data_IF_932365732892
#
_entry.id   IF_932365732892
#
_cell.length_a   1.000
_cell.length_b   1.000
_cell.length_c   1.000
_cell.angle_alpha   90.00
_cell.angle_beta   90.00
_cell.angle_gamma   90.00
#
_symmetry.space_group_name_H-M   'P 1'
#
loop_
_entity.id
_entity.type
_entity.pdbx_description
1 polymer ?
#
# COMPACT_ATOMS: atom_id res chain seq x y z
N UNK A 1 -8.91 0.17 -30.62
CA UNK A 1 -10.02 0.77 -29.66
C UNK A 1 -10.41 -0.77 -28.96
N UNK A 2 -11.08 -1.69 -29.12
CA UNK A 2 -11.42 -2.82 -28.23
C UNK A 2 -10.30 -3.27 -27.39
N UNK A 3 -9.65 -3.89 -28.80
CA UNK A 3 -8.20 -4.45 -27.90
C UNK A 3 -7.32 -3.60 -26.80
N UNK A 4 -7.70 -2.27 -27.16
CA UNK A 4 -6.75 -1.01 -25.86
C UNK A 4 -7.70 -0.96 -25.08
N UNK A 5 -8.96 -1.33 -24.73
CA UNK A 5 -10.09 -1.06 -23.85
C UNK A 5 -9.90 -2.39 -22.96
N UNK A 6 -9.88 -3.71 -23.65
CA UNK A 6 -9.31 -4.88 -23.16
C UNK A 6 -8.35 -4.75 -21.80
N UNK A 7 -7.00 -4.01 -23.08
CA UNK A 7 -5.41 -4.17 -22.20
C UNK A 7 -5.88 -2.94 -20.88
N UNK A 8 -6.76 -2.05 -21.29
CA UNK A 8 -7.07 -1.46 -19.97
C UNK A 8 -7.59 -1.93 -18.78
N UNK A 9 -8.68 -2.30 -19.41
CA UNK A 9 -9.49 -3.17 -17.89
C UNK A 9 -9.08 -3.98 -17.63
N UNK A 10 -7.80 -4.81 -17.84
CA UNK A 10 -7.11 -5.79 -17.53
C UNK A 10 -6.07 -4.91 -16.29
N UNK A 11 -5.05 -4.40 -16.88
CA UNK A 11 -4.27 -3.06 -16.04
C UNK A 11 -5.42 -2.64 -14.52
N UNK A 12 -6.34 -2.04 -15.36
CA UNK A 12 -7.32 -1.86 -13.95
C UNK A 12 -8.22 -2.50 -12.94
N UNK A 13 -8.20 -3.64 -13.23
CA UNK A 13 -8.64 -4.86 -12.26
C UNK A 13 -7.61 -5.73 -11.44
N UNK A 14 -6.10 -5.74 -12.19
CA UNK A 14 -4.92 -5.68 -11.50
C UNK A 14 -4.73 -4.97 -10.41
N UNK A 15 -4.88 -3.65 -10.60
CA UNK A 15 -4.48 -2.27 -10.21
C UNK A 15 -5.71 -2.80 -8.39
N UNK A 16 -6.89 -2.71 -8.84
CA UNK A 16 -8.19 -3.10 -7.86
C UNK A 16 -7.81 -3.85 -7.15
N UNK A 17 -7.58 -5.15 -7.45
CA UNK A 17 -7.53 -6.82 -7.34
C UNK A 17 -6.33 -6.58 -5.87
N UNK A 18 -5.06 -5.61 -6.33
CA UNK A 18 -4.03 -5.27 -5.03
C UNK A 18 -4.32 -4.68 -3.86
N UNK A 19 -5.15 -3.26 -4.58
CA UNK A 19 -5.36 -2.69 -3.81
C UNK A 19 -6.61 -3.46 -2.30
N UNK A 20 -7.21 -4.10 -2.77
CA UNK A 20 -8.44 -4.90 -2.50
C UNK A 20 -7.93 -6.38 -1.81
N UNK A 21 -6.41 -6.65 -2.18
CA UNK A 21 -5.93 -7.61 -1.81
C UNK A 21 -5.92 -8.35 -0.15
N UNK A 22 -6.86 -9.36 0.26
CA UNK A 22 -7.20 -9.71 1.39
C UNK A 22 -5.56 -9.22 3.25
N UNK A 23 -4.65 -9.30 2.53
CA UNK A 23 -3.70 -9.80 3.67
C UNK A 23 -2.83 -8.41 2.98
N UNK A 24 -1.59 -8.11 3.69
CA UNK A 24 -0.83 -7.30 3.61
C UNK A 24 0.56 -6.94 2.53
N UNK A 25 0.46 -6.28 1.99
CA UNK A 25 1.16 -5.94 0.62
C UNK A 25 2.59 -5.36 1.00
N UNK A 26 3.87 -5.99 0.55
CA UNK A 26 5.07 -5.33 0.76
C UNK A 26 5.68 -5.69 -0.62
N UNK A 27 6.03 -4.05 -1.51
CA UNK A 27 6.89 -4.18 -3.00
C UNK A 27 8.17 -3.00 -1.78
N UNK A 28 9.13 -4.04 -3.14
CA UNK A 28 10.37 -3.46 -2.86
C UNK A 28 10.69 -3.28 -4.59
N UNK A 29 10.94 -1.52 -4.37
CA UNK A 29 11.45 -0.81 -5.51
C UNK A 29 12.81 -0.38 -5.66
N UNK A 30 13.36 -1.05 -6.93
CA UNK A 30 14.79 -1.06 -7.72
C UNK A 30 14.56 -0.74 -8.73
N UNK A 31 15.52 0.32 -8.99
CA UNK A 31 16.09 0.80 -10.43
C UNK A 31 15.02 1.66 -11.03
N UNK A 32 14.31 1.09 -12.34
CA UNK A 32 13.72 2.40 -13.11
C UNK A 32 12.13 1.82 -12.69
N UNK A 33 11.42 2.66 -11.80
CA UNK A 33 10.22 2.22 -11.53
C UNK A 33 9.05 3.40 -12.25
N UNK A 34 8.81 3.34 -13.22
CA UNK A 34 8.39 3.92 -14.12
C UNK A 34 6.95 3.76 -14.55
N UNK A 35 5.83 4.58 -15.01
CA UNK A 35 4.53 4.34 -15.45
C UNK A 35 3.67 3.56 -14.83
N UNK A 36 2.98 2.64 -15.17
CA UNK A 36 2.23 1.41 -14.86
C UNK A 36 3.08 1.16 -13.19
N UNK A 37 3.91 0.74 -13.27
CA UNK A 37 4.65 0.60 -12.11
C UNK A 37 4.01 1.22 -10.74
N UNK A 38 4.34 2.58 -10.89
CA UNK A 38 3.86 3.53 -9.69
C UNK A 38 2.57 3.19 -9.41
N UNK A 39 1.72 2.84 -10.09
CA UNK A 39 0.19 2.18 -9.39
C UNK A 39 0.59 1.17 -8.88
N UNK A 40 1.09 0.40 -9.26
CA UNK A 40 1.14 -1.22 -8.81
C UNK A 40 1.70 -0.61 -7.03
N UNK A 41 2.95 0.12 -6.90
CA UNK A 41 3.63 0.82 -5.95
C UNK A 41 2.56 1.40 -5.01
N UNK A 42 1.47 2.00 -5.39
CA UNK A 42 0.60 2.83 -4.58
C UNK A 42 -0.30 2.24 -4.21
N UNK A 43 -0.72 0.82 -4.52
CA UNK A 43 -1.52 -0.59 -4.04
C UNK A 43 -0.87 -1.03 -3.31
N UNK A 44 0.25 -1.19 -2.72
CA UNK A 44 1.05 -1.95 -1.57
C UNK A 44 0.71 -0.94 -0.18
N UNK A 45 0.58 -1.67 0.74
CA UNK A 45 0.68 -1.36 1.98
C UNK A 45 1.57 -0.81 3.05
N UNK A 46 2.93 -1.52 2.30
CA UNK A 46 4.24 -0.80 2.96
C UNK A 46 5.48 -0.99 1.37
N UNK A 47 6.11 0.09 1.26
CA UNK A 47 7.19 0.24 0.16
C UNK A 47 8.16 0.48 0.68
N UNK A 48 9.53 -0.11 0.16
CA UNK A 48 10.83 -0.32 0.59
C UNK A 48 11.40 0.10 -1.28
N UNK A 49 12.24 0.94 -0.80
CA UNK A 49 12.87 1.66 -2.08
C UNK A 49 14.31 1.33 -1.96
N UNK A 50 15.28 0.68 -3.29
CA UNK A 50 16.08 1.06 -2.65
C UNK A 50 16.91 2.67 -3.01
N UNK A 51 18.26 3.17 -2.49
CA UNK A 51 18.24 4.43 -2.51
C UNK A 51 18.81 5.36 -3.66
N UNK A 52 19.08 4.18 -4.65
CA UNK A 52 19.33 4.65 -6.00
C UNK A 52 18.20 4.08 -7.38
N UNK A 53 16.94 4.04 -6.50
CA UNK A 53 15.96 3.84 -7.02
C UNK A 53 15.70 5.49 -8.14
N UNK A 54 14.68 5.17 -9.33
CA UNK A 54 14.18 6.63 -10.03
C UNK A 54 12.74 6.24 -10.13
N UNK A 55 11.98 7.57 -10.52
CA UNK A 55 10.64 7.07 -10.57
C UNK A 55 10.51 8.19 -11.47
N UNK A 56 9.13 8.02 -11.91
CA UNK A 56 9.02 8.89 -13.09
C UNK A 56 7.35 8.55 -13.75
N UNK A 57 6.61 9.46 -13.79
CA UNK A 57 4.79 9.41 -14.34
C UNK A 57 5.43 9.27 -16.15
N UNK A 58 5.95 8.71 -17.26
CA UNK A 58 6.51 9.14 -17.98
C UNK A 58 5.45 9.04 -19.54
N UNK A 59 4.11 8.89 -19.12
CA UNK A 59 2.74 8.78 -20.13
C UNK A 59 2.94 9.77 -21.24
N UNK A 60 3.11 11.34 -20.02
CA UNK A 60 2.80 12.64 -20.80
C UNK A 60 3.62 12.87 -22.28
N UNK A 61 4.79 12.20 -22.28
CA UNK A 61 5.78 12.17 -23.18
C UNK A 61 5.80 11.40 -24.64
N UNK A 62 4.27 10.57 -24.48
CA UNK A 62 3.85 9.53 -25.01
C UNK A 62 2.72 10.29 -25.42
N UNK A 63 2.18 11.40 -25.10
CA UNK A 63 0.59 11.65 -25.75
C UNK A 63 -0.08 11.35 -24.89
N UNK A 64 0.43 10.40 -23.68
CA UNK A 64 -0.97 9.78 -23.01
C UNK A 64 -0.82 10.16 -21.57
N UNK A 65 -1.85 9.88 -20.52
CA UNK A 65 -2.08 10.25 -19.44
C UNK A 65 -1.94 8.91 -18.82
N UNK A 66 -1.45 9.15 -17.30
CA UNK A 66 -1.14 7.89 -15.94
C UNK A 66 -2.68 7.73 -15.58
N UNK A 67 -3.66 7.53 -16.50
CA UNK A 67 -5.46 7.83 -16.28
C UNK A 67 -5.84 6.43 -14.99
N UNK A 68 -5.84 5.29 -15.70
CA UNK A 68 -6.03 4.18 -14.81
C UNK A 68 -4.97 4.30 -13.57
N UNK A 69 -4.09 4.34 -13.21
CA UNK A 69 -3.33 4.53 -11.95
C UNK A 69 -3.35 5.89 -11.02
N UNK A 70 -3.89 7.42 -11.88
CA UNK A 70 -4.29 8.14 -11.10
C UNK A 70 -4.95 8.28 -9.60
N UNK A 71 -6.16 7.20 -9.10
CA UNK A 71 -6.55 7.58 -8.22
C UNK A 71 -5.93 6.69 -6.97
N UNK A 72 -5.16 5.88 -7.43
CA UNK A 72 -4.13 5.14 -6.22
C UNK A 72 -2.89 6.14 -5.85
N UNK A 73 -2.26 6.53 -7.07
CA UNK A 73 -1.08 8.10 -6.53
C UNK A 73 -1.66 9.14 -5.92
N UNK A 74 -2.70 9.68 -6.52
CA UNK A 74 -3.39 10.94 -5.52
C UNK A 74 -3.94 10.52 -4.19
N UNK A 75 -4.43 9.45 -4.29
CA UNK A 75 -4.66 9.14 -2.43
C UNK A 75 -2.84 9.08 -2.16
N UNK A 76 -1.66 8.35 -2.07
CA UNK A 76 -0.98 8.59 -1.85
C UNK A 76 0.31 10.16 -1.52
N UNK A 77 0.03 10.45 -2.92
CA UNK A 77 1.22 11.45 -2.46
C UNK A 77 0.53 12.91 -2.76
N UNK A 78 -0.88 12.92 -2.96
CA UNK A 78 -1.97 14.35 -3.10
C UNK A 78 -1.77 15.13 -4.69
N UNK A 79 -2.94 15.80 -4.89
CA UNK A 79 -3.10 16.19 -6.20
C UNK A 79 -2.58 16.72 -6.70
N UNK A 80 -1.71 17.73 -5.75
CA UNK A 80 -0.82 19.01 -6.13
C UNK A 80 0.77 18.69 -6.66
N UNK A 81 1.02 17.47 -6.04
CA UNK A 81 2.63 16.96 -6.38
C UNK A 81 2.35 16.17 -7.61
N UNK A 82 1.05 15.01 -7.66
CA UNK A 82 0.94 14.60 -8.91
C UNK A 82 0.86 15.27 -9.72
N UNK A 83 0.09 16.44 -10.12
CA UNK A 83 -0.19 17.35 -10.94
C UNK A 83 1.30 18.20 -11.42
N UNK A 84 2.22 18.38 -10.64
CA UNK A 84 3.23 18.57 -10.93
C UNK A 84 4.11 17.25 -12.05
N UNK A 85 4.49 15.97 -11.12
CA UNK A 85 5.03 14.91 -12.05
C UNK A 85 4.27 14.61 -13.02
N UNK A 86 3.22 14.29 -13.21
CA UNK A 86 2.31 13.64 -14.10
C UNK A 86 2.59 14.41 -15.60
N UNK A 87 2.37 16.02 -15.16
CA UNK A 87 2.59 16.38 -16.25
C UNK A 87 3.58 17.10 -17.13
N UNK A 88 4.90 17.25 -16.22
CA UNK A 88 6.00 17.27 -16.16
C UNK A 88 7.10 15.94 -17.23
N UNK A 89 6.39 14.66 -16.48
CA UNK A 89 7.12 13.40 -16.91
C UNK A 89 8.81 13.89 -16.44
N UNK A 90 9.25 14.78 -15.39
CA UNK A 90 10.42 15.11 -15.05
C UNK A 90 10.40 13.53 -14.75
N UNK A 91 11.89 12.62 -13.80
CA UNK A 91 12.41 11.76 -13.13
C UNK A 91 13.02 12.49 -12.31
N UNK A 92 12.16 11.69 -10.35
CA UNK A 92 12.96 12.05 -9.53
C UNK A 92 13.50 10.87 -8.91
N UNK A 93 14.60 11.12 -7.48
CA UNK A 93 14.95 10.20 -6.99
C UNK A 93 14.06 9.80 -5.90
N UNK A 94 14.84 8.78 -4.98
CA UNK A 94 14.09 7.91 -3.96
C UNK A 94 13.87 8.43 -2.71
N UNK A 95 14.93 9.79 -2.62
CA UNK A 95 14.43 10.51 -1.13
C UNK A 95 13.42 11.61 -1.60
N UNK A 96 12.61 11.90 -2.92
CA UNK A 96 11.82 12.44 -3.17
C UNK A 96 10.19 11.45 -3.28
N UNK A 97 10.72 10.03 -3.32
CA UNK A 97 9.72 9.26 -3.64
C UNK A 97 9.26 9.07 -1.88
N UNK A 98 10.09 9.37 -1.02
CA UNK A 98 9.81 9.08 0.24
C UNK A 98 9.39 10.37 0.83
N UNK A 99 9.46 11.24 0.31
CA UNK A 99 8.73 12.93 0.89
C UNK A 99 7.48 12.98 0.10
N UNK A 100 7.26 12.70 -0.95
CA UNK A 100 5.78 11.94 -1.99
C UNK A 100 5.17 11.36 -1.24
N UNK A 101 5.64 10.53 -0.23
CA UNK A 101 4.53 9.42 0.62
C UNK A 101 4.06 8.25 -0.24
N UNK A 102 5.23 7.97 -1.57
CA UNK A 102 5.30 6.88 -2.73
C UNK A 102 6.02 5.80 -2.14
N UNK A 103 7.30 6.51 -1.46
CA UNK A 103 7.91 4.94 -0.63
C UNK A 103 7.96 5.30 0.90
N UNK A 104 8.25 4.26 1.62
CA UNK A 104 7.51 4.23 2.97
C UNK A 104 9.32 4.32 4.10
N UNK A 105 10.04 3.39 3.23
CA UNK A 105 11.64 3.39 3.79
C UNK A 105 12.40 3.59 2.33
N UNK A 106 13.48 3.83 2.62
CA UNK A 106 14.87 3.92 1.56
C UNK A 106 15.65 2.83 2.42
N UNK A 107 16.58 2.44 1.53
CA UNK A 107 17.99 0.90 2.02
C UNK A 107 18.63 1.17 0.94
N UNK A 108 20.08 0.83 1.19
CA UNK A 108 21.07 0.43 0.30
C UNK A 108 20.74 -0.83 -0.37
N UNK A 109 20.75 -0.88 -1.74
CA UNK A 109 20.24 -1.56 -2.40
C UNK A 109 20.44 -3.11 -2.04
N UNK A 110 21.63 -3.12 -1.70
CA UNK A 110 21.84 -4.64 -1.34
C UNK A 110 21.79 -4.86 -0.03
N UNK A 111 20.48 -4.36 0.54
CA UNK A 111 20.24 -4.43 2.18
C UNK A 111 18.47 -4.49 1.76
N UNK A 112 17.78 -4.07 0.65
CA UNK A 112 16.62 -4.44 0.05
C UNK A 112 15.76 -6.18 0.73
N UNK A 113 16.43 -7.37 0.56
CA UNK A 113 16.42 -8.33 0.47
C UNK A 113 16.59 -8.73 2.39
N UNK A 114 17.05 -7.95 3.00
CA UNK A 114 17.24 -7.95 4.43
C UNK A 114 16.35 -6.65 5.70
N UNK A 115 16.25 -5.78 4.62
CA UNK A 115 14.87 -4.81 4.90
C UNK A 115 13.88 -5.80 5.03
N UNK A 116 13.09 -6.14 3.85
CA UNK A 116 12.24 -7.21 3.73
C UNK A 116 12.15 -7.82 5.05
N UNK A 117 12.88 -8.94 5.25
CA UNK A 117 13.08 -9.60 6.34
C UNK A 117 12.97 -8.96 7.44
N UNK A 118 12.82 -8.04 7.65
CA UNK A 118 13.47 -7.22 8.77
C UNK A 118 11.87 -7.12 9.43
N UNK A 119 11.22 -6.22 8.04
CA UNK A 119 9.48 -5.78 8.21
C UNK A 119 8.50 -7.38 8.54
N UNK A 120 8.62 -8.50 7.54
CA UNK A 120 8.26 -9.49 7.55
C UNK A 120 8.22 -10.23 8.68
N UNK A 121 9.04 -10.10 9.63
CA UNK A 121 9.48 -10.45 10.87
C UNK A 121 8.23 -10.17 12.02
N UNK A 122 8.19 -8.40 11.87
CA UNK A 122 7.56 -8.04 12.36
C UNK A 122 6.20 -7.80 12.14
N UNK A 123 5.98 -7.71 10.82
CA UNK A 123 4.31 -8.37 10.38
C UNK A 123 3.70 -9.59 10.88
N UNK A 124 4.84 -10.82 10.95
CA UNK A 124 3.71 -12.01 11.48
C UNK A 124 4.28 -11.84 13.01
N UNK A 125 4.44 -10.93 13.81
CA UNK A 125 3.78 -10.94 15.43
C UNK A 125 2.71 -10.56 15.43
N UNK A 126 1.68 -9.82 14.04
CA UNK A 126 0.20 -9.60 14.10
C UNK A 126 -0.13 -11.22 13.61
N UNK A 127 -1.75 -10.27 14.45
CA UNK A 127 -3.06 -11.63 14.17
C UNK A 127 -3.21 -11.58 12.83
N UNK A 128 -3.19 -12.55 12.00
CA UNK A 128 -3.81 -12.44 10.36
C UNK A 128 -5.40 -12.28 10.35
N UNK A 129 -5.97 -12.42 11.02
CA UNK A 129 -7.40 -12.00 11.22
C UNK A 129 -7.55 -10.32 11.29
N UNK A 130 -7.10 -9.88 12.47
CA UNK A 130 -6.53 -8.24 12.55
C UNK A 130 -6.11 -7.47 11.41
N UNK A 131 -5.29 -8.15 10.66
CA UNK A 131 -4.25 -7.38 9.58
C UNK A 131 -5.15 -7.40 8.35
N UNK A 132 -5.94 -8.61 8.21
CA UNK A 132 -7.37 -8.55 7.19
C UNK A 132 -8.01 -7.29 7.63
N UNK A 133 -8.81 -7.06 8.77
CA UNK A 133 -9.83 -6.02 9.10
C UNK A 133 -9.52 -5.04 9.33
N UNK A 134 -8.37 -4.53 9.57
CA UNK A 134 -7.67 -3.60 9.51
C UNK A 134 -7.47 -2.62 8.17
N UNK A 135 -6.94 -3.46 7.21
CA UNK A 135 -7.06 -3.54 6.21
C UNK A 135 -8.01 -2.61 5.14
N UNK A 136 -9.15 -3.77 5.49
CA UNK A 136 -10.60 -3.28 5.13
C UNK A 136 -11.52 -2.23 6.01
N UNK A 137 -11.38 -2.14 7.05
CA UNK A 137 -11.28 -0.89 7.93
C UNK A 137 -10.60 0.47 7.15
N UNK A 138 -9.23 0.83 7.12
CA UNK A 138 -8.80 1.45 6.27
C UNK A 138 -9.09 1.88 4.58
N UNK A 139 -9.46 0.59 4.22
CA UNK A 139 -10.19 1.43 3.05
C UNK A 139 -11.69 1.76 2.91
N UNK A 140 -11.94 1.71 3.99
CA UNK A 140 -13.92 2.61 4.54
C UNK A 140 -13.57 3.61 4.42
N UNK A 141 -12.52 4.10 5.44
CA UNK A 141 -12.30 5.40 5.47
C UNK A 141 -11.70 6.15 4.90
N UNK A 142 -10.92 6.04 3.70
CA UNK A 142 -10.02 6.75 2.89
C UNK A 142 -11.04 7.40 1.79
N UNK A 143 -12.34 7.23 1.93
CA UNK A 143 -13.32 7.55 0.86
C UNK A 143 -14.26 8.34 1.60
N UNK A 144 -14.32 8.94 2.89
CA UNK A 144 -15.29 9.68 3.66
C UNK A 144 -14.33 10.54 4.57
N UNK A 145 -15.22 11.99 4.54
CA UNK A 145 -15.13 12.97 4.75
C UNK A 145 -15.64 13.47 6.61
N UNK A 146 -16.76 11.91 6.74
CA UNK A 146 -17.15 12.10 8.24
C UNK A 146 -16.75 10.74 9.26
N UNK A 147 -16.35 10.91 10.21
CA UNK A 147 -15.74 10.64 11.17
C UNK A 147 -16.34 9.89 11.79
N UNK A 148 -18.18 10.21 11.85
CA UNK A 148 -19.20 10.27 12.87
C UNK A 148 -19.98 8.84 12.07
N UNK A 149 -19.52 9.12 11.00
CA UNK A 149 -20.52 7.92 9.86
C UNK A 149 -19.84 6.41 10.26
N UNK A 150 -18.33 6.57 10.64
CA UNK A 150 -18.07 5.28 10.56
C UNK A 150 -17.72 4.53 12.23
N UNK A 151 -18.16 5.39 13.14
CA UNK A 151 -17.81 5.07 14.55
C UNK A 151 -19.04 4.03 14.74
N UNK A 152 -19.77 4.00 14.44
CA UNK A 152 -21.21 2.70 14.90
C UNK A 152 -20.28 1.21 13.82
N UNK A 153 -19.62 2.00 12.87
CA UNK A 153 -18.77 0.39 12.32
C UNK A 153 -17.89 -0.10 12.98
N UNK A 154 -17.00 0.93 13.51
CA UNK A 154 -15.71 0.66 14.22
C UNK A 154 -16.06 0.27 15.67
N UNK A 155 -17.17 0.13 16.40
CA UNK A 155 -17.51 -0.09 17.30
C UNK A 155 -17.96 -1.70 17.16
N UNK A 156 -19.00 -1.78 16.18
CA UNK A 156 -18.80 -3.74 15.29
C UNK A 156 -17.85 -4.07 15.31
N UNK A 157 -17.01 -3.79 14.76
CA UNK A 157 -15.70 -4.15 14.31
C UNK A 157 -14.69 -4.95 16.02
N UNK A 158 -14.74 -3.48 16.70
CA UNK A 158 -13.37 -3.80 17.91
C UNK A 158 -14.61 -4.99 18.55
N UNK A 159 -15.82 -5.35 18.94
CA UNK A 159 -16.37 -5.96 19.91
C UNK A 159 -16.16 -7.37 19.10
N UNK A 160 -16.39 -7.64 17.81
CA UNK A 160 -16.39 -8.83 16.94
C UNK A 160 -15.00 -9.02 17.06
N UNK A 161 -14.07 -8.81 16.73
CA UNK A 161 -12.47 -8.80 16.83
C UNK A 161 -11.93 -9.10 17.97
N UNK A 162 -12.64 -8.28 19.70
CA UNK A 162 -12.26 -8.53 20.84
C UNK A 162 -12.84 -10.00 21.39
N UNK A 163 -14.00 -10.22 20.69
CA UNK A 163 -14.51 -11.64 21.34
C UNK A 163 -14.16 -13.05 20.12
N UNK A 164 -13.72 -12.61 19.04
CA UNK A 164 -13.22 -13.74 18.09
C UNK A 164 -11.89 -14.65 19.02
N UNK A 165 -12.14 -15.89 18.07
CA UNK A 165 -10.87 -16.63 18.40
C UNK A 165 -9.58 -16.02 19.02
N UNK A 166 -9.23 -15.33 17.51
CA UNK A 166 -7.81 -14.71 17.47
C UNK A 166 -7.70 -13.38 19.16
N UNK A 167 -8.94 -13.19 18.60
CA UNK A 167 -8.93 -11.73 20.03
C UNK A 167 -8.22 -12.26 21.33
N UNK A 168 -9.52 -13.23 21.82
CA UNK A 168 -9.27 -13.63 23.12
C UNK A 168 -7.87 -14.49 22.93
N UNK A 169 -7.11 -15.25 21.64
CA UNK A 169 -5.92 -16.14 22.84
C UNK A 169 -5.01 -14.58 22.43
N UNK A 170 -4.73 -13.67 21.67
CA UNK A 170 -4.01 -12.57 21.89
C UNK A 170 -4.10 -11.53 23.18
N UNK A 171 -5.35 -11.57 23.69
CA UNK A 171 -5.46 -11.02 24.89
C UNK A 171 -4.92 -11.60 26.31
N UNK A 172 -5.18 -13.83 26.16
CA UNK A 172 -4.74 -14.04 27.23
C UNK A 172 -3.33 -14.52 26.71
N UNK A 173 -2.48 -14.42 25.87
CA UNK A 173 -1.00 -14.55 25.56
C UNK A 173 -0.49 -13.23 26.50
N UNK A 174 -1.30 -11.88 25.82
CA UNK A 174 -0.45 -10.52 26.53
C UNK A 174 -0.99 -10.36 27.98
N UNK A 175 -1.71 -11.03 28.81
CA UNK A 175 -2.04 -11.31 30.30
C UNK A 175 -1.14 -12.29 30.89
N UNK A 176 -0.24 -13.59 30.38
CA UNK A 176 0.25 -14.53 30.42
C UNK A 176 1.90 -14.27 30.45
N UNK A 177 2.29 -12.93 29.25
CA UNK A 177 3.42 -12.65 28.90
C UNK A 177 3.63 -14.09 28.36
N UNK A 178 2.89 -14.68 27.38
CA UNK A 178 3.64 -15.80 26.55
C UNK A 178 2.92 -15.07 24.97
N UNK A 179 3.74 -15.69 24.06
CA UNK A 179 3.72 -15.30 22.30
C UNK A 179 2.50 -16.22 22.35
N UNK A 180 1.37 -14.93 21.46
CA UNK A 180 0.42 -16.14 21.03
C UNK A 180 0.91 -16.97 19.81
N UNK A 181 -0.12 -18.01 19.17
CA UNK A 181 0.55 -18.81 18.35
C UNK A 181 0.85 -18.43 16.66
N UNK A 182 0.40 -17.49 16.15
CA UNK A 182 0.66 -16.98 15.28
C UNK A 182 2.34 -16.09 15.25
N UNK A 183 2.77 -16.10 16.20
CA UNK A 183 3.86 -15.12 16.64
C UNK A 183 5.67 -16.20 16.82
N UNK A 184 5.25 -17.18 15.86
CA UNK A 184 6.15 -18.33 16.24
C UNK A 184 7.32 -18.04 15.59
#
# INVERSE_FOLDING_TARGET
>A
MRATLEDASLLANVLQRLDDFPVPVLMLARGAVFGGALGLLCCADHVLAAEDARFCFSEARLGLAPALISPYVVRAMGVRQARRYMLSAEVFGAEDALRLQLVHRLVPAAELAQARDRWLATLLQTGPQASREIKQMLARLAGRDHLLDEQGCNLQLIARLRTSSEGQHGLAAFFERSRPDWAQ
#
